data_IF_189897544490
#
_entry.id   IF_189897544490
#
_cell.length_a   1.000
_cell.length_b   1.000
_cell.length_c   1.000
_cell.angle_alpha   90.00
_cell.angle_beta   90.00
_cell.angle_gamma   90.00
#
_symmetry.space_group_name_H-M   'P 1'
#
loop_
_entity.id
_entity.type
_entity.pdbx_description
1 polymer ?
#
# COMPACT_ATOMS: atom_id res chain seq x y z
N UNK A 1 -1.31 -14.77 1.37
CA UNK A 1 -1.25 -13.89 2.01
C UNK A 1 -2.28 -13.01 1.89
N UNK A 2 -2.93 -12.05 3.08
CA UNK A 2 -4.07 -11.40 2.71
C UNK A 2 -3.60 -10.20 2.60
N UNK A 3 -4.32 -9.21 2.28
CA UNK A 3 -4.03 -7.39 3.01
C UNK A 3 -5.14 -6.96 3.09
N UNK A 4 -4.92 -5.92 3.67
CA UNK A 4 -6.16 -4.93 3.89
C UNK A 4 -5.68 -3.36 4.41
N UNK A 5 -6.86 -2.40 3.50
CA UNK A 5 -6.08 -1.44 3.88
C UNK A 5 -5.95 -0.50 4.92
N UNK A 6 -4.58 0.07 4.92
CA UNK A 6 -4.08 0.06 6.38
C UNK A 6 -4.29 1.60 6.35
N UNK A 7 -4.62 2.33 7.40
CA UNK A 7 -4.67 3.66 7.82
C UNK A 7 -3.66 4.62 7.93
N UNK A 8 -3.87 5.60 7.07
CA UNK A 8 -2.20 6.46 7.01
C UNK A 8 -1.70 6.93 7.86
N UNK A 9 -2.51 7.02 8.90
CA UNK A 9 -1.73 7.46 10.33
C UNK A 9 -0.75 6.47 10.63
N UNK A 10 -1.00 4.70 10.69
CA UNK A 10 -0.23 3.87 11.10
C UNK A 10 1.13 4.06 10.04
N UNK A 11 0.64 4.11 8.71
CA UNK A 11 1.98 4.12 7.76
C UNK A 11 2.86 5.28 7.55
N UNK A 12 2.04 6.69 8.37
CA UNK A 12 2.70 7.65 8.80
C UNK A 12 3.88 7.35 10.10
N UNK A 13 3.48 6.96 11.16
CA UNK A 13 4.56 6.20 12.33
C UNK A 13 5.44 4.81 12.02
N UNK A 14 5.02 3.85 11.13
CA UNK A 14 6.17 3.33 10.78
C UNK A 14 7.14 3.98 9.82
N UNK A 15 7.09 4.92 9.06
CA UNK A 15 7.92 6.01 7.89
C UNK A 15 8.72 6.74 9.27
N UNK A 16 8.05 7.14 10.21
CA UNK A 16 8.71 7.87 11.04
C UNK A 16 10.10 6.72 11.58
N UNK A 17 9.45 5.50 12.17
CA UNK A 17 10.39 4.73 12.50
C UNK A 17 11.52 4.47 12.03
N UNK A 18 11.05 4.17 10.48
CA UNK A 18 12.13 3.95 9.69
C UNK A 18 12.97 4.95 9.03
N UNK A 19 12.71 5.91 8.86
CA UNK A 19 13.03 7.36 8.69
C UNK A 19 14.38 7.91 9.89
N UNK A 20 14.46 7.52 11.24
CA UNK A 20 14.69 7.30 12.53
C UNK A 20 15.83 6.34 12.05
N UNK A 21 15.88 5.12 11.88
CA UNK A 21 16.29 4.13 12.05
C UNK A 21 17.83 4.61 10.82
N UNK A 22 16.99 5.00 9.73
CA UNK A 22 17.92 4.94 7.91
C UNK A 22 19.17 6.13 8.49
N UNK A 23 18.31 7.15 8.87
CA UNK A 23 19.34 8.80 9.17
C UNK A 23 20.09 8.73 10.63
N UNK A 24 19.08 8.61 11.50
CA UNK A 24 20.13 8.74 12.86
C UNK A 24 20.64 7.29 13.61
N UNK A 25 20.21 5.87 13.03
CA UNK A 25 19.84 4.87 13.92
C UNK A 25 19.72 4.73 15.08
N UNK A 26 18.80 5.83 15.36
CA UNK A 26 17.75 6.66 16.44
C UNK A 26 16.26 5.91 16.55
N UNK A 27 15.22 6.42 17.87
CA UNK A 27 14.14 5.81 17.72
C UNK A 27 13.71 7.08 16.99
N UNK A 28 14.09 8.65 16.83
CA UNK A 28 13.50 9.34 16.57
C UNK A 28 14.96 10.12 15.88
N UNK A 29 14.09 11.18 14.93
CA UNK A 29 15.06 11.89 14.12
C UNK A 29 14.46 13.01 13.44
N UNK A 30 15.48 14.30 13.82
CA UNK A 30 15.05 15.64 13.40
C UNK A 30 14.86 15.74 12.17
N UNK A 31 14.66 16.52 11.11
CA UNK A 31 14.74 16.52 9.81
C UNK A 31 16.39 17.82 9.42
N UNK A 32 17.66 17.88 10.50
CA UNK A 32 18.88 18.35 10.32
C UNK A 32 19.33 17.64 9.68
N UNK A 33 18.86 16.32 10.32
CA UNK A 33 20.16 14.87 10.24
C UNK A 33 19.54 13.91 9.19
N UNK A 34 18.41 14.25 8.08
CA UNK A 34 18.06 14.28 6.86
C UNK A 34 19.30 14.17 5.75
N UNK A 35 19.87 13.31 5.46
CA UNK A 35 20.48 14.05 4.27
C UNK A 35 20.20 14.14 2.89
N UNK A 36 18.69 13.27 2.49
CA UNK A 36 17.89 12.96 1.48
C UNK A 36 16.23 13.54 1.69
N UNK A 37 15.98 14.02 1.17
CA UNK A 37 14.31 13.66 1.59
C UNK A 37 13.67 12.56 1.17
N UNK A 38 12.68 12.20 2.55
CA UNK A 38 12.26 10.72 2.27
C UNK A 38 11.73 10.81 0.85
N UNK A 39 10.98 11.05 0.00
CA UNK A 39 9.95 11.11 -1.31
C UNK A 39 11.48 10.83 -2.34
N UNK A 40 12.77 11.05 -1.82
CA UNK A 40 13.79 11.06 -2.77
C UNK A 40 14.66 9.78 -2.54
N UNK A 41 14.52 9.16 -1.62
CA UNK A 41 14.89 7.88 -0.80
C UNK A 41 14.16 6.95 -1.48
N UNK A 42 12.79 7.05 -1.39
CA UNK A 42 11.71 6.01 -2.02
C UNK A 42 11.71 5.53 -3.34
N UNK A 43 12.50 7.03 -4.07
CA UNK A 43 12.68 6.60 -5.74
C UNK A 43 13.24 5.10 -6.09
N UNK A 44 13.50 4.75 -7.26
CA UNK A 44 14.06 3.87 -7.69
C UNK A 44 15.31 3.98 -8.06
N UNK A 45 16.57 3.53 -7.97
CA UNK A 45 18.22 3.57 -8.11
C UNK A 45 18.37 4.05 -9.19
N UNK A 46 17.32 3.54 -10.12
CA UNK A 46 17.47 3.98 -11.52
C UNK A 46 17.11 5.35 -12.12
N UNK A 47 16.34 6.24 -11.00
CA UNK A 47 15.86 7.47 -11.28
C UNK A 47 16.44 7.93 -9.75
N UNK A 48 17.97 7.72 -9.48
CA UNK A 48 18.74 8.42 -8.93
C UNK A 48 18.30 8.19 -7.46
N UNK A 49 17.18 7.81 -6.73
CA UNK A 49 17.08 7.46 -5.32
C UNK A 49 17.43 6.53 -5.27
N UNK A 50 17.17 5.73 -3.42
CA UNK A 50 17.87 5.18 -3.05
C UNK A 50 16.96 3.42 -2.66
N UNK A 51 16.12 3.37 -3.40
CA UNK A 51 15.05 2.78 -3.99
C UNK A 51 14.52 1.98 -2.65
N UNK A 52 14.28 2.82 -1.69
CA UNK A 52 13.34 2.68 -0.42
C UNK A 52 11.77 2.29 -0.81
N UNK A 53 10.90 1.33 -0.33
CA UNK A 53 9.61 1.31 -0.77
C UNK A 53 8.79 1.90 0.29
N UNK A 54 7.83 2.93 -0.56
CA UNK A 54 6.98 3.55 -0.14
C UNK A 54 5.92 2.06 0.24
N UNK A 55 5.15 2.37 1.13
CA UNK A 55 4.63 2.14 2.17
C UNK A 55 3.36 1.79 1.30
N UNK A 56 2.75 3.11 1.22
CA UNK A 56 1.47 3.44 0.68
C UNK A 56 1.55 2.90 -0.76
N UNK A 57 2.09 3.15 -1.52
CA UNK A 57 2.20 2.12 -2.58
C UNK A 57 1.94 0.97 -2.66
N UNK A 58 3.10 0.38 -1.34
CA UNK A 58 2.94 -1.61 -1.57
C UNK A 58 1.91 -1.78 -0.86
N UNK A 59 1.23 -1.17 -0.44
CA UNK A 59 -0.22 -1.44 0.50
C UNK A 59 -1.35 -1.69 -1.31
N UNK A 60 -1.63 -0.40 -1.67
CA UNK A 60 -1.84 -0.50 -3.07
C UNK A 60 -2.06 -1.21 -4.23
N UNK A 61 -0.55 -1.67 -4.28
CA UNK A 61 -0.26 -3.08 -5.14
C UNK A 61 -0.89 -4.30 -4.39
N UNK A 62 -0.67 -4.49 -3.10
CA UNK A 62 -1.01 -5.31 -2.35
C UNK A 62 -2.67 -5.99 -2.35
N UNK A 63 -3.32 -4.57 -2.47
CA UNK A 63 -4.45 -4.66 -2.45
C UNK A 63 -5.06 -5.18 -3.98
N UNK A 64 -4.49 -4.73 -5.02
CA UNK A 64 -4.78 -4.90 -6.49
C UNK A 64 -4.34 -5.88 -6.48
N UNK A 65 -3.64 -6.44 -6.47
CA UNK A 65 -2.85 -7.93 -5.93
C UNK A 65 -4.04 -8.71 -5.83
N UNK A 66 -4.61 -8.65 -4.81
CA UNK A 66 -5.69 -9.36 -3.89
C UNK A 66 -6.65 -9.73 -4.94
N UNK A 67 -6.88 -7.94 -5.56
CA UNK A 67 -8.37 -7.83 -6.33
C UNK A 67 -8.09 -8.96 -7.55
N UNK A 68 -6.90 -8.75 -7.99
CA UNK A 68 -6.39 -9.80 -8.96
C UNK A 68 -6.48 -11.13 -9.08
N UNK A 69 -6.34 -11.41 -8.02
CA UNK A 69 -6.46 -12.93 -7.25
C UNK A 69 -8.25 -13.42 -6.94
N UNK A 70 -9.05 -12.52 -7.03
CA UNK A 70 -9.84 -12.68 -6.66
C UNK A 70 -10.61 -13.20 -8.22
N UNK A 71 -10.48 -11.94 -9.27
CA UNK A 71 -11.09 -12.34 -10.42
C UNK A 71 -10.77 -13.49 -11.54
N UNK A 72 -8.87 -13.34 -11.08
CA UNK A 72 -8.41 -14.72 -12.11
C UNK A 72 -7.99 -15.89 -11.68
N UNK A 73 -8.19 -15.90 -10.19
CA UNK A 73 -7.94 -17.39 -9.33
C UNK A 73 -9.74 -18.37 -9.12
N UNK A 74 -10.07 -18.38 -10.00
CA UNK A 74 -11.43 -18.98 -9.74
C UNK A 74 -11.48 -20.30 -8.90
N UNK A 75 -10.49 -20.95 -8.59
CA UNK A 75 -10.08 -22.10 -7.48
C UNK A 75 -9.32 -21.53 -6.45
N UNK A 76 -8.63 -20.71 -5.89
CA UNK A 76 -8.91 -20.22 -4.63
C UNK A 76 -9.38 -20.03 -3.93
N UNK A 77 -8.69 -20.56 -2.96
CA UNK A 77 -9.94 -20.50 -1.16
C UNK A 77 -10.33 -18.94 -1.03
N UNK A 78 -9.57 -17.96 -1.40
CA UNK A 78 -10.26 -16.70 -1.55
C UNK A 78 -11.80 -16.16 -2.31
N UNK A 79 -11.53 -16.61 -3.63
CA UNK A 79 -12.10 -16.42 -4.91
C UNK A 79 -13.84 -16.95 -4.78
N UNK A 80 -13.39 -18.74 -3.69
CA UNK A 80 -14.76 -19.51 -3.91
C UNK A 80 -15.30 -18.68 -1.96
N UNK A 81 -14.47 -18.02 -1.33
CA UNK A 81 -15.16 -17.31 -0.06
C UNK A 81 -15.68 -16.32 -0.48
N UNK A 82 -15.00 -15.03 -1.49
CA UNK A 82 -16.01 -14.41 -1.58
C UNK A 82 -17.18 -14.23 -2.39
N UNK A 83 -16.90 -15.11 -3.23
CA UNK A 83 -18.58 -16.03 -4.18
C UNK A 83 -19.59 -15.93 -2.91
N UNK A 84 -19.03 -16.93 -2.03
CA UNK A 84 -20.00 -17.93 -1.21
C UNK A 84 -20.64 -16.80 0.01
N UNK A 85 -19.59 -15.37 0.29
CA UNK A 85 -20.28 -14.54 0.92
C UNK A 85 -20.96 -13.57 0.64
N UNK A 86 -20.72 -12.99 -1.17
CA UNK A 86 -21.29 -12.22 -1.51
C UNK A 86 -21.73 -12.10 -2.71
N UNK A 87 -22.03 -13.46 -3.50
CA UNK A 87 -23.01 -13.75 -4.48
C UNK A 87 -22.14 -13.80 -5.28
N UNK A 88 -21.44 -13.30 -5.99
CA UNK A 88 -20.77 -13.27 -6.92
C UNK A 88 -19.51 -12.69 -6.90
N UNK A 89 -18.54 -12.77 -8.70
CA UNK A 89 -17.36 -12.00 -8.49
C UNK A 89 -17.49 -10.46 -7.92
N UNK A 90 -16.64 -10.47 -7.55
CA UNK A 90 -16.77 -8.81 -7.13
C UNK A 90 -16.96 -7.79 -8.30
N UNK A 91 -18.36 -7.42 -8.39
CA UNK A 91 -18.69 -6.31 -10.07
C UNK A 91 -18.37 -5.17 -8.95
N UNK A 92 -17.75 -4.41 -10.10
CA UNK A 92 -17.18 -2.28 -9.74
C UNK A 92 -18.85 -1.96 -10.06
N UNK A 93 -19.14 -1.33 -9.00
CA UNK A 93 -20.20 -0.37 -8.98
C UNK A 93 -21.26 0.19 -10.46
N UNK A 94 -21.77 0.31 -10.78
CA UNK A 94 -22.56 0.44 -11.81
C UNK A 94 -22.40 2.16 -11.67
N UNK A 95 -21.25 2.67 -12.11
CA UNK A 95 -21.10 4.09 -11.85
C UNK A 95 -22.01 5.02 -12.95
N UNK A 96 -23.15 4.77 -12.68
CA UNK A 96 -24.71 5.34 -13.79
C UNK A 96 -25.31 5.90 -12.27
N UNK A 97 -25.42 5.78 -11.03
CA UNK A 97 -26.02 6.26 -9.87
C UNK A 97 -25.38 7.58 -10.13
N UNK A 98 -25.69 8.47 -11.03
CA UNK A 98 -25.82 10.35 -11.09
C UNK A 98 -24.77 11.06 -9.29
N UNK A 99 -23.74 11.48 -9.90
CA UNK A 99 -22.58 12.45 -9.34
C UNK A 99 -24.20 13.14 -8.54
N UNK A 100 -24.21 13.11 -7.20
CA UNK A 100 -25.10 14.39 -6.38
C UNK A 100 -24.40 14.14 -5.21
N UNK A 101 -23.26 15.58 -5.44
CA UNK A 101 -22.92 16.03 -3.95
C UNK A 101 -21.94 15.34 -3.04
#
# INVERSE_FOLDING_TARGET
>A
MGAVEVPQGFIDALEACRRAFFWAGEETVSGAQCLVSWANACRPKKDGGLGVRDLSLQNTCLLMKLLHQAHTGSDSAWARWLTAEFGGPLEAPDSTAAGAH
#
